data_IF_676432691680
#
_entry.id   IF_676432691680
#
_cell.length_a   1.000
_cell.length_b   1.000
_cell.length_c   1.000
_cell.angle_alpha   90.00
_cell.angle_beta   90.00
_cell.angle_gamma   90.00
#
_symmetry.space_group_name_H-M   'P 1'
#
loop_
_entity.id
_entity.type
_entity.pdbx_description
1 polymer ?
#
# COMPACT_ATOMS: atom_id res chain seq x y z
N UNK A 1 5.68 -41.78 -33.98
CA UNK A 1 5.25 -40.41 -34.53
C UNK A 1 4.89 -39.66 -33.52
N UNK A 2 4.18 -39.89 -32.78
CA UNK A 2 3.59 -38.85 -31.98
C UNK A 2 3.79 -38.48 -30.75
N UNK A 3 5.07 -38.96 -29.72
CA UNK A 3 5.44 -38.88 -28.47
C UNK A 3 6.80 -37.81 -28.27
N UNK A 4 6.83 -37.30 -29.78
CA UNK A 4 8.07 -35.95 -29.44
C UNK A 4 7.30 -35.00 -29.39
N UNK A 5 6.21 -34.49 -29.87
CA UNK A 5 5.60 -33.98 -29.81
C UNK A 5 5.27 -33.04 -28.24
N UNK A 6 4.53 -34.25 -27.66
CA UNK A 6 3.86 -33.84 -25.91
C UNK A 6 5.32 -33.33 -24.86
N UNK A 7 6.56 -34.10 -25.01
CA UNK A 7 8.27 -33.83 -24.20
C UNK A 7 8.50 -32.46 -24.53
N UNK A 8 7.85 -31.74 -25.73
CA UNK A 8 8.57 -30.11 -26.00
C UNK A 8 7.61 -29.56 -25.29
N UNK A 9 6.36 -29.46 -24.94
CA UNK A 9 5.29 -28.78 -24.85
C UNK A 9 5.48 -29.32 -22.81
N UNK A 10 5.52 -30.08 -22.40
CA UNK A 10 6.08 -29.94 -20.84
C UNK A 10 7.11 -29.32 -20.22
N UNK A 11 8.42 -29.37 -21.36
CA UNK A 11 9.61 -28.81 -20.92
C UNK A 11 9.37 -26.92 -21.05
N UNK A 12 8.38 -26.49 -22.00
CA UNK A 12 8.07 -25.45 -22.39
C UNK A 12 7.38 -24.68 -21.12
N UNK A 13 6.49 -25.94 -20.74
CA UNK A 13 5.36 -25.21 -19.82
C UNK A 13 5.80 -25.36 -18.37
N UNK A 14 7.00 -26.28 -18.15
CA UNK A 14 8.19 -26.24 -16.81
C UNK A 14 9.25 -24.86 -17.14
N UNK A 15 9.51 -24.53 -18.12
CA UNK A 15 10.57 -23.06 -18.12
C UNK A 15 9.58 -21.95 -17.89
N UNK A 16 8.39 -21.71 -18.58
CA UNK A 16 6.99 -20.80 -18.29
C UNK A 16 6.84 -20.48 -16.57
N UNK A 17 6.58 -21.64 -15.96
CA UNK A 17 6.52 -21.69 -14.50
C UNK A 17 7.49 -21.63 -13.64
N UNK A 18 8.56 -22.03 -13.86
CA UNK A 18 10.02 -21.35 -13.51
C UNK A 18 10.15 -19.98 -13.42
N UNK A 19 10.03 -19.45 -14.82
CA UNK A 19 10.49 -18.17 -14.85
C UNK A 19 9.18 -17.02 -14.23
N UNK A 20 8.02 -17.66 -13.85
CA UNK A 20 6.76 -17.06 -12.84
C UNK A 20 7.46 -17.17 -11.42
N UNK A 21 8.11 -18.19 -11.05
CA UNK A 21 8.84 -18.13 -9.56
C UNK A 21 9.68 -17.10 -9.50
N UNK A 22 10.89 -17.45 -10.47
CA UNK A 22 11.93 -16.26 -10.42
C UNK A 22 11.15 -14.40 -9.82
N UNK A 23 10.13 -14.44 -10.75
CA UNK A 23 9.57 -12.85 -10.49
C UNK A 23 9.64 -12.37 -9.07
N UNK A 24 9.02 -13.64 -8.72
CA UNK A 24 8.00 -13.54 -7.07
C UNK A 24 9.41 -12.99 -5.54
N UNK A 25 10.62 -13.36 -5.93
CA UNK A 25 11.55 -13.70 -5.32
C UNK A 25 11.92 -11.82 -4.90
N UNK A 26 12.18 -11.14 -5.89
CA UNK A 26 12.03 -9.35 -5.54
C UNK A 26 11.21 -8.35 -5.40
N UNK A 27 9.92 -9.31 -4.48
CA UNK A 27 8.76 -8.15 -4.28
C UNK A 27 9.03 -8.24 -2.66
N UNK A 28 9.70 -8.23 -2.24
CA UNK A 28 9.77 -7.93 -0.54
C UNK A 28 10.08 -6.60 -0.15
N UNK A 29 9.32 -5.71 -0.15
CA UNK A 29 10.30 -4.69 0.59
C UNK A 29 8.83 -4.92 1.81
N UNK A 30 9.46 -5.01 3.31
CA UNK A 30 8.41 -5.09 4.37
C UNK A 30 8.02 -3.57 4.74
N UNK A 31 7.00 -3.18 3.55
CA UNK A 31 6.18 -2.40 4.04
C UNK A 31 4.59 -2.01 3.97
N UNK A 32 3.99 -1.54 5.10
CA UNK A 32 3.17 -1.78 5.42
C UNK A 32 2.34 -1.71 4.85
N UNK A 33 2.53 -0.25 4.10
CA UNK A 33 1.23 0.42 3.32
C UNK A 33 2.54 1.24 2.30
N UNK A 34 1.72 1.34 1.18
CA UNK A 34 2.34 2.33 0.29
C UNK A 34 1.94 3.86 0.31
N UNK A 35 3.09 4.79 0.60
CA UNK A 35 3.27 6.39 0.75
C UNK A 35 3.85 7.38 -0.63
N UNK A 36 3.97 8.45 0.10
CA UNK A 36 4.50 9.26 -0.89
C UNK A 36 5.56 9.21 -1.43
N UNK A 37 6.66 8.42 -1.05
CA UNK A 37 7.84 7.75 -1.84
C UNK A 37 7.31 7.24 -3.02
N UNK A 38 7.07 5.95 -2.50
CA UNK A 38 6.17 5.35 -4.01
C UNK A 38 5.66 5.94 -5.06
N UNK A 39 4.48 7.17 -4.74
CA UNK A 39 3.20 7.69 -5.48
C UNK A 39 4.25 8.40 -6.02
N UNK A 40 5.28 9.49 -5.88
CA UNK A 40 6.62 10.30 -6.13
C UNK A 40 7.63 9.18 -7.24
N UNK A 41 7.61 8.01 -6.84
CA UNK A 41 8.47 7.41 -7.95
C UNK A 41 7.68 6.73 -8.96
N UNK A 42 5.98 7.24 -8.87
CA UNK A 42 5.86 6.20 -10.21
C UNK A 42 6.53 6.84 -11.70
N UNK A 43 6.46 8.18 -11.42
CA UNK A 43 6.72 9.09 -12.85
C UNK A 43 8.09 8.50 -13.61
N UNK A 44 8.95 8.20 -11.82
CA UNK A 44 10.83 7.72 -12.99
C UNK A 44 10.36 6.00 -13.10
N UNK A 45 9.33 4.95 -12.53
CA UNK A 45 9.13 3.84 -13.07
C UNK A 45 7.78 4.07 -14.42
N UNK A 46 7.64 4.93 -15.00
CA UNK A 46 7.23 4.57 -16.53
C UNK A 46 7.99 5.44 -17.29
N UNK A 47 8.89 5.85 -16.68
CA UNK A 47 10.48 7.04 -18.10
C UNK A 47 9.54 8.13 -18.00
N UNK A 48 8.60 8.27 -17.22
CA UNK A 48 8.45 10.04 -16.99
C UNK A 48 7.00 9.72 -18.68
N UNK A 49 6.73 9.01 -18.87
CA UNK A 49 5.64 9.00 -19.74
C UNK A 49 4.20 9.14 -18.43
N UNK A 50 3.57 10.53 -19.63
CA UNK A 50 2.48 10.96 -18.88
C UNK A 50 1.27 10.33 -18.53
N UNK A 51 0.67 9.35 -19.82
CA UNK A 51 -0.26 8.53 -20.15
C UNK A 51 0.00 7.11 -19.23
N UNK A 52 1.09 6.78 -18.91
CA UNK A 52 1.50 5.25 -18.33
C UNK A 52 1.59 5.68 -16.67
N UNK A 53 1.92 6.58 -16.49
CA UNK A 53 1.79 7.37 -15.22
C UNK A 53 0.58 7.29 -14.67
N UNK A 54 -0.20 7.94 -15.01
CA UNK A 54 -1.87 8.43 -15.14
C UNK A 54 -2.59 6.72 -14.89
N UNK A 55 -2.24 6.05 -15.81
CA UNK A 55 -3.25 4.53 -16.32
C UNK A 55 -2.84 3.51 -14.52
N UNK A 56 -1.62 3.66 -13.90
CA UNK A 56 -0.67 3.43 -12.99
C UNK A 56 -1.04 3.73 -11.80
N UNK A 57 -1.48 5.25 -11.65
CA UNK A 57 -1.81 5.97 -10.49
C UNK A 57 -3.45 5.41 -10.23
N UNK A 58 -3.94 4.97 -11.38
CA UNK A 58 -5.81 5.10 -11.33
C UNK A 58 -5.60 3.66 -10.89
N UNK A 59 -4.84 2.75 -11.79
CA UNK A 59 -5.17 1.40 -11.09
C UNK A 59 -4.77 1.18 -9.72
N UNK A 60 -3.76 1.98 -9.30
CA UNK A 60 -3.48 1.96 -7.94
C UNK A 60 -4.64 2.26 -6.79
N UNK A 61 -5.37 3.29 -7.05
CA UNK A 61 -6.33 3.74 -6.90
C UNK A 61 -7.76 3.04 -6.49
N UNK A 62 -7.77 2.66 -7.89
CA UNK A 62 -9.26 2.12 -8.03
C UNK A 62 -8.84 0.78 -6.69
N UNK A 63 -7.66 -0.36 -7.51
CA UNK A 63 -7.56 -1.29 -6.09
C UNK A 63 -7.61 -0.92 -4.72
N UNK A 64 -7.10 0.18 -4.12
CA UNK A 64 -7.63 0.40 -2.79
C UNK A 64 -9.18 1.25 -2.66
N UNK A 65 -9.42 1.86 -3.44
CA UNK A 65 -11.07 1.73 -3.35
C UNK A 65 -11.93 0.08 -3.38
N UNK A 66 -11.46 -0.26 -4.27
CA UNK A 66 -12.27 -1.45 -4.30
C UNK A 66 -11.68 -2.62 -3.22
N UNK A 67 -10.86 -2.45 -2.71
CA UNK A 67 -10.35 -3.40 -1.09
C UNK A 67 -10.87 -2.92 0.10
N UNK A 68 -11.12 -0.99 0.47
CA UNK A 68 -11.94 -0.84 0.82
C UNK A 68 -13.36 -1.53 1.18
N UNK A 69 -13.93 -1.04 -0.46
CA UNK A 69 -15.32 -1.44 -0.71
C UNK A 69 -15.56 -3.08 -0.33
N UNK A 70 -14.90 -3.77 -0.63
CA UNK A 70 -14.57 -5.26 -0.23
C UNK A 70 -14.70 -5.40 1.67
N UNK A 71 -14.06 -4.35 2.04
CA UNK A 71 -13.98 -4.48 3.66
C UNK A 71 -15.24 -4.04 4.16
N UNK A 72 -15.79 -3.06 3.56
CA UNK A 72 -17.12 -2.69 4.28
C UNK A 72 -18.04 -3.77 4.32
N UNK A 73 -17.68 -4.21 2.92
CA UNK A 73 -19.53 -5.40 2.82
C UNK A 73 -18.91 -6.59 3.66
N UNK A 74 -17.84 -6.88 3.98
CA UNK A 74 -17.49 -8.10 4.74
C UNK A 74 -17.67 -7.87 6.35
N UNK A 75 -17.66 -6.64 6.79
CA UNK A 75 -17.88 -6.07 8.16
C UNK A 75 -19.55 -5.99 8.23
N UNK A 76 -20.07 -4.98 6.73
CA UNK A 76 -21.35 -5.30 6.75
C UNK A 76 -22.29 -6.82 7.37
N UNK A 77 -22.00 -7.59 6.28
CA UNK A 77 -22.61 -9.00 6.66
C UNK A 77 -22.39 -9.49 8.00
N UNK A 78 -21.24 -9.09 8.83
CA UNK A 78 -21.66 -9.40 9.88
C UNK A 78 -22.77 -8.51 10.75
N UNK A 79 -22.27 -7.10 10.78
CA UNK A 79 -22.51 -5.76 12.04
C UNK A 79 -22.50 -4.85 11.17
N UNK A 80 -23.44 -4.50 10.52
CA UNK A 80 -24.01 -2.89 9.72
C UNK A 80 -23.05 -1.78 11.02
N UNK A 81 -23.78 -1.73 11.79
CA UNK A 81 -23.56 -0.39 12.66
C UNK A 81 -22.18 -0.15 12.96
N UNK A 82 -21.49 -1.25 12.92
CA UNK A 82 -19.93 -1.24 13.01
C UNK A 82 -19.48 -1.16 11.85
N UNK A 83 -19.80 -1.33 10.59
CA UNK A 83 -19.42 -1.24 9.35
C UNK A 83 -19.71 0.19 8.76
N UNK A 84 -20.94 0.69 8.93
CA UNK A 84 -21.06 2.43 9.00
C UNK A 84 -20.65 3.49 9.61
N UNK A 85 -20.03 2.96 10.88
CA UNK A 85 -19.38 3.66 11.65
C UNK A 85 -17.95 3.51 11.18
N UNK A 86 -17.27 2.55 11.13
CA UNK A 86 -15.95 2.37 10.52
C UNK A 86 -15.70 2.84 9.70
N UNK A 87 -16.22 2.56 8.31
CA UNK A 87 -16.58 3.29 7.38
C UNK A 87 -17.10 4.21 6.88
N UNK A 88 -17.37 5.12 7.64
CA UNK A 88 -18.20 6.50 7.41
C UNK A 88 -17.75 7.47 7.02
N UNK A 89 -16.30 7.56 6.21
CA UNK A 89 -15.32 8.51 6.14
C UNK A 89 -15.61 8.56 4.72
N UNK A 90 -15.49 9.58 4.17
CA UNK A 90 -16.14 10.48 2.80
C UNK A 90 -14.18 10.07 1.53
N UNK A 91 -14.74 9.36 1.09
CA UNK A 91 -13.53 8.69 -0.10
C UNK A 91 -14.26 9.08 -1.30
N UNK A 92 -15.25 9.47 -2.11
CA UNK A 92 -16.21 9.55 -3.50
C UNK A 92 -16.44 10.94 -3.43
N UNK A 93 -15.86 11.95 -3.16
CA UNK A 93 -16.28 13.28 -3.01
C UNK A 93 -15.58 13.66 -4.86
N UNK A 94 -14.53 13.49 -4.99
CA UNK A 94 -13.41 13.59 -6.22
C UNK A 94 -13.06 11.92 -6.83
N UNK A 95 -13.77 12.67 -8.65
CA UNK A 95 -13.39 11.55 -9.53
C UNK A 95 -11.76 11.49 -9.32
N UNK A 96 -11.42 10.01 -10.17
CA UNK A 96 -10.37 9.21 -9.59
C UNK A 96 -9.36 10.91 -10.62
N UNK A 97 -9.61 11.68 -11.32
CA UNK A 97 -8.61 12.12 -12.33
C UNK A 97 -8.68 13.68 -11.09
N UNK A 98 -9.26 13.95 -10.41
CA UNK A 98 -9.40 15.23 -9.32
C UNK A 98 -8.20 14.31 -8.58
N UNK A 99 -8.70 13.09 -7.39
CA UNK A 99 -8.47 12.69 -7.01
C UNK A 99 -6.71 12.44 -6.66
N UNK A 100 -6.36 12.16 -7.84
CA UNK A 100 -4.95 11.97 -8.15
C UNK A 100 -3.95 13.41 -8.57
N UNK A 101 -5.00 14.66 -8.69
CA UNK A 101 -4.43 15.90 -8.89
C UNK A 101 -4.37 16.39 -7.05
N UNK A 102 -4.91 15.94 -6.45
CA UNK A 102 -5.08 16.20 -5.27
C UNK A 102 -3.95 15.72 -3.67
N UNK A 103 -4.08 14.21 -4.02
CA UNK A 103 -2.85 13.39 -4.26
C UNK A 103 -1.38 14.21 -3.97
N UNK A 104 -1.20 14.22 -5.54
CA UNK A 104 0.02 14.97 -6.09
C UNK A 104 0.19 16.04 -5.52
N UNK A 105 -0.97 17.28 -5.42
CA UNK A 105 -0.59 18.43 -4.52
C UNK A 105 -0.40 17.86 -2.93
N UNK A 106 -0.70 17.16 -2.44
CA UNK A 106 -0.41 17.01 -0.74
C UNK A 106 1.25 16.31 -1.04
N UNK A 107 1.05 15.04 -1.62
CA UNK A 107 2.83 14.53 -1.44
C UNK A 107 4.04 15.81 -2.23
N UNK A 108 3.54 16.82 -3.10
CA UNK A 108 4.70 17.48 -3.38
C UNK A 108 5.63 18.45 -1.83
N UNK A 109 4.84 18.32 -1.02
CA UNK A 109 5.55 18.38 0.69
C UNK A 109 6.14 17.57 1.40
N UNK A 110 7.39 17.17 1.14
CA UNK A 110 8.56 16.49 1.56
C UNK A 110 7.85 15.81 2.79
N UNK A 111 7.47 16.80 3.99
CA UNK A 111 6.77 16.06 4.90
C UNK A 111 5.36 15.40 5.12
N UNK A 112 4.69 15.06 3.95
CA UNK A 112 3.74 13.99 3.57
C UNK A 112 4.18 12.99 3.28
N UNK A 113 5.77 12.67 2.92
CA UNK A 113 6.39 11.60 2.07
C UNK A 113 6.01 10.15 2.72
N UNK A 114 5.88 10.35 4.10
CA UNK A 114 5.53 9.26 4.58
C UNK A 114 4.25 8.74 5.29
N UNK A 115 3.19 9.33 5.16
CA UNK A 115 1.90 9.43 4.78
C UNK A 115 1.38 8.64 4.16
N UNK A 116 0.71 7.29 4.80
CA UNK A 116 0.26 6.29 4.16
C UNK A 116 -0.84 6.63 3.26
N UNK A 117 -1.03 6.10 1.71
CA UNK A 117 -1.81 6.67 0.77
C UNK A 117 -3.01 6.41 1.19
N UNK A 118 -3.65 5.48 1.58
CA UNK A 118 -5.28 5.25 2.33
C UNK A 118 -5.96 6.79 3.38
N UNK A 119 -4.76 7.28 3.74
CA UNK A 119 -5.20 8.59 4.67
C UNK A 119 -5.07 9.56 3.82
N UNK A 120 -4.30 9.59 2.81
CA UNK A 120 -4.06 10.89 1.43
C UNK A 120 -5.13 10.92 0.69
N UNK A 121 -5.74 9.50 0.76
CA UNK A 121 -7.37 9.78 -0.04
C UNK A 121 -8.64 10.38 0.75
N UNK A 122 -8.29 10.26 2.27
CA UNK A 122 -9.29 10.86 2.82
C UNK A 122 -8.85 12.07 3.15
N UNK A 123 -7.58 12.60 3.02
CA UNK A 123 -7.45 13.92 3.31
C UNK A 123 -7.81 14.80 2.25
N UNK A 124 -7.64 14.18 0.98
CA UNK A 124 -8.05 14.66 -0.58
C UNK A 124 -9.54 15.35 -0.57
N UNK A 125 -10.24 14.30 0.43
CA UNK A 125 -11.78 14.43 -0.04
C UNK A 125 -12.11 15.51 1.20
N UNK A 126 -11.80 15.29 2.53
CA UNK A 126 -11.79 16.54 3.03
C UNK A 126 -11.59 18.01 3.05
N UNK A 127 -10.52 18.20 2.02
CA UNK A 127 -9.95 19.23 1.29
C UNK A 127 -11.49 20.05 0.33
N UNK A 128 -11.54 18.63 -0.61
CA UNK A 128 -13.03 18.56 -1.52
C UNK A 128 -14.27 19.16 -0.83
N UNK A 129 -14.38 18.30 0.39
CA UNK A 129 -15.89 18.88 1.09
C UNK A 129 -15.75 20.23 1.69
N UNK A 130 -14.45 20.58 1.75
CA UNK A 130 -14.23 22.07 2.22
C UNK A 130 -14.79 22.02 3.85
N UNK A 131 -14.39 20.69 4.05
CA UNK A 131 -14.02 20.96 5.92
C UNK A 131 -13.27 22.09 6.88
N UNK A 132 -13.67 22.45 7.70
CA UNK A 132 -12.92 23.40 8.44
C UNK A 132 -11.44 22.93 8.15
N UNK A 133 -10.43 23.87 8.17
CA UNK A 133 -8.93 23.68 7.91
C UNK A 133 -8.40 23.21 9.50
N UNK A 134 -8.57 23.84 10.34
CA UNK A 134 -8.36 23.05 11.44
C UNK A 134 -8.27 21.66 11.93
N UNK A 135 -9.57 21.39 11.53
CA UNK A 135 -10.15 19.54 11.27
C UNK A 135 -9.00 18.79 10.55
N UNK A 136 -8.87 19.88 9.21
CA UNK A 136 -7.94 18.57 8.23
C UNK A 136 -6.89 18.62 9.34
N UNK A 137 -5.61 19.67 9.80
CA UNK A 137 -5.09 19.92 10.12
C UNK A 137 -4.56 18.89 11.04
N UNK A 138 -5.54 18.64 12.22
CA UNK A 138 -5.34 17.77 13.06
C UNK A 138 -5.41 16.50 12.52
N UNK A 139 -6.51 15.85 11.85
CA UNK A 139 -6.34 14.75 11.22
C UNK A 139 -4.79 14.66 10.27
N UNK A 140 -4.31 15.38 9.68
CA UNK A 140 -3.17 15.12 9.16
C UNK A 140 -1.93 15.35 10.15
N UNK A 141 -1.91 15.65 11.35
CA UNK A 141 -0.77 15.76 12.42
C UNK A 141 -1.10 14.76 13.35
N UNK A 142 -2.11 14.13 13.85
CA UNK A 142 -2.70 12.66 14.06
C UNK A 142 -2.35 11.17 13.20
N UNK A 143 -2.54 11.56 11.67
CA UNK A 143 -1.94 10.68 10.59
C UNK A 143 -0.69 10.53 11.45
N UNK A 144 0.27 11.53 11.00
CA UNK A 144 1.40 11.81 10.94
C UNK A 144 2.10 10.91 12.46
N UNK A 145 1.46 11.45 13.17
CA UNK A 145 1.92 11.12 15.01
C UNK A 145 1.61 9.34 14.57
N UNK A 146 0.44 8.78 14.35
CA UNK A 146 0.40 7.31 14.55
C UNK A 146 0.52 6.47 13.65
N UNK A 147 1.43 6.41 11.96
CA UNK A 147 2.25 5.75 11.14
C UNK A 147 3.66 6.36 11.88
N UNK A 148 4.48 7.01 12.42
CA UNK A 148 5.17 7.30 12.91
C UNK A 148 5.49 5.99 14.47
N UNK A 149 4.46 5.81 15.13
CA UNK A 149 4.42 5.46 16.18
C UNK A 149 4.29 4.10 16.18
N UNK A 150 3.27 3.20 15.06
CA UNK A 150 3.12 2.20 14.00
C UNK A 150 4.47 1.81 14.16
N UNK A 151 5.39 2.80 13.25
CA UNK A 151 6.83 2.08 12.27
C UNK A 151 7.87 1.95 13.65
N UNK A 152 7.62 2.85 14.84
CA UNK A 152 8.91 2.79 16.13
C UNK A 152 8.02 1.19 16.75
N UNK A 153 7.23 0.81 16.91
CA UNK A 153 6.66 -0.07 17.40
C UNK A 153 6.88 -1.55 16.69
N UNK A 154 6.96 -1.24 15.15
CA UNK A 154 7.40 -2.50 14.26
C UNK A 154 8.74 -2.82 14.15
N UNK A 155 9.58 -1.69 14.42
CA UNK A 155 10.92 -1.88 14.44
C UNK A 155 11.63 -2.56 15.99
N UNK A 156 10.61 -1.77 17.21
CA UNK A 156 11.59 -2.38 18.31
C UNK A 156 10.79 -4.02 18.86
N UNK A 157 9.52 -4.20 18.12
CA UNK A 157 9.26 -5.78 17.76
C UNK A 157 10.23 -6.49 16.92
N UNK A 158 11.23 -5.90 16.12
CA UNK A 158 11.94 -6.51 14.97
C UNK A 158 13.59 -6.76 15.86
N UNK A 159 13.91 -5.90 16.79
CA UNK A 159 14.76 -5.63 17.37
C UNK A 159 14.63 -6.47 18.48
N UNK A 160 13.43 -6.84 19.28
CA UNK A 160 13.40 -7.83 20.64
C UNK A 160 13.53 -9.32 19.79
N UNK A 161 12.91 -9.70 18.90
CA UNK A 161 13.31 -11.01 17.71
C UNK A 161 14.57 -11.56 17.41
N UNK A 162 15.64 -10.35 17.47
CA UNK A 162 16.66 -10.46 17.04
C UNK A 162 17.55 -10.26 18.01
N UNK A 163 17.51 -9.84 19.20
CA UNK A 163 17.83 -10.04 20.38
C UNK A 163 18.11 -11.48 20.78
N UNK A 164 16.66 -11.88 21.00
CA UNK A 164 16.30 -13.51 21.50
C UNK A 164 17.48 -14.42 20.37
N UNK A 165 17.26 -14.21 19.14
CA UNK A 165 18.18 -15.17 18.12
C UNK A 165 19.32 -15.22 18.50
N UNK A 166 19.87 -13.93 19.34
CA UNK A 166 21.11 -13.95 19.19
C UNK A 166 21.83 -14.10 20.56
N UNK A 167 20.65 -14.57 21.44
CA UNK A 167 20.64 -15.41 22.59
C UNK A 167 20.80 -16.83 22.37
N UNK A 168 19.86 -17.27 22.05
CA UNK A 168 19.81 -18.50 21.38
C UNK A 168 21.00 -19.10 20.64
N UNK A 169 21.59 -18.23 20.23
CA UNK A 169 23.16 -18.99 19.09
C UNK A 169 23.64 -18.81 20.63
N UNK A 170 23.84 -17.93 21.50
CA UNK A 170 25.06 -17.56 22.26
C UNK A 170 25.11 -19.28 23.31
N UNK A 171 23.73 -19.44 23.84
CA UNK A 171 23.48 -20.80 24.65
C UNK A 171 23.39 -21.63 24.18
N UNK A 172 23.76 -21.89 22.63
CA UNK A 172 23.99 -23.11 21.29
C UNK A 172 25.32 -23.36 21.03
N UNK A 173 26.07 -22.34 22.13
CA UNK A 173 27.69 -21.91 22.05
C UNK A 173 28.29 -22.53 22.83
N UNK A 174 27.72 -22.43 24.16
CA UNK A 174 28.24 -22.37 25.56
C UNK A 174 27.64 -23.95 25.80
N UNK A 175 26.98 -24.18 25.31
CA UNK A 175 26.54 -26.15 25.46
C UNK A 175 27.15 -26.71 24.30
#
# INVERSE_FOLDING_TARGET
MNNYCSKNTYKILFVVFTFQLTFNISAKENKLFWDGRDWNNIPKMMDYDLESTIRVKMAYLNGLLDGRLFSYLKVWNEDQILADNVFSETVDYLSTRELIKNIDFFYNDPLNNYVPMPSAIIIANMYAERLPIQSIEIYIESTRRWINDLILDLDTLNYSKLLEEKLIRHQKKIN
#
